data_IF_731206549779
#
_entry.id   IF_731206549779
#
_cell.length_a   1.000
_cell.length_b   1.000
_cell.length_c   1.000
_cell.angle_alpha   90.00
_cell.angle_beta   90.00
_cell.angle_gamma   90.00
#
_symmetry.space_group_name_H-M   'P 1'
#
loop_
_entity.id
_entity.type
_entity.pdbx_description
1 polymer ?
#
# COMPACT_ATOMS: atom_id res chain seq x y z
N UNK A 1 5.72 7.61 5.83
CA UNK A 1 4.46 8.07 5.40
C UNK A 1 3.96 7.31 6.90
N UNK A 2 3.09 8.12 7.64
CA UNK A 2 2.84 7.65 9.17
C UNK A 2 1.06 7.29 8.87
N UNK A 3 1.05 6.18 9.72
CA UNK A 3 -0.20 5.29 9.93
C UNK A 3 -1.51 6.75 10.24
N UNK A 4 -2.66 6.56 9.31
CA UNK A 4 -3.95 7.41 9.56
C UNK A 4 -4.66 7.10 10.95
N UNK A 5 -5.18 5.24 10.68
CA UNK A 5 -5.81 4.75 11.83
C UNK A 5 -5.46 3.75 12.56
N UNK A 6 -5.57 4.14 13.73
CA UNK A 6 -4.97 3.52 14.84
C UNK A 6 -5.75 2.57 15.55
N UNK A 7 -5.92 1.52 15.36
CA UNK A 7 -6.79 0.14 15.95
C UNK A 7 -6.08 0.62 17.38
N UNK A 8 -7.62 0.71 18.37
CA UNK A 8 -7.51 0.66 19.70
C UNK A 8 -8.80 -0.06 20.22
N UNK A 9 -8.91 -1.54 19.82
CA UNK A 9 -9.66 -2.50 20.28
C UNK A 9 -8.87 -3.89 20.23
N UNK A 10 -9.78 -5.03 20.56
CA UNK A 10 -8.93 -6.47 21.08
C UNK A 10 -7.67 -6.05 21.32
N UNK A 11 -6.95 -6.57 20.84
CA UNK A 11 -5.39 -6.41 21.02
C UNK A 11 -4.99 -5.70 20.87
N UNK A 12 -5.31 -4.45 20.02
CA UNK A 12 -4.53 -3.52 19.45
C UNK A 12 -4.86 -2.12 20.70
N UNK A 13 -3.89 -1.58 20.73
CA UNK A 13 -3.85 -0.36 22.12
C UNK A 13 -3.00 0.74 21.21
N UNK A 14 -2.80 0.92 20.03
CA UNK A 14 -1.94 1.92 19.37
C UNK A 14 -2.55 3.64 19.69
N UNK A 15 -3.55 3.40 20.31
CA UNK A 15 -3.53 5.44 20.93
C UNK A 15 -3.42 5.14 21.41
N UNK A 16 -2.24 4.29 23.31
CA UNK A 16 -1.61 4.27 23.89
C UNK A 16 -0.17 5.14 23.34
N UNK A 17 -0.38 4.75 22.63
CA UNK A 17 1.53 5.09 22.49
C UNK A 17 1.65 6.34 20.89
N UNK A 18 1.10 5.99 20.39
CA UNK A 18 1.11 7.28 18.68
C UNK A 18 -0.39 7.66 18.59
N UNK A 19 -0.21 8.89 17.98
CA UNK A 19 -1.32 9.64 17.65
C UNK A 19 -1.30 9.73 16.00
N UNK A 20 -2.56 9.87 15.01
CA UNK A 20 -2.36 9.85 13.64
C UNK A 20 -1.66 10.47 12.84
N UNK A 21 -1.01 9.97 11.97
CA UNK A 21 -0.61 11.18 10.46
C UNK A 21 -1.04 12.23 10.28
N UNK A 22 -0.05 13.35 10.50
CA UNK A 22 -0.90 14.52 9.94
C UNK A 22 -1.03 14.41 7.94
N UNK A 23 -1.69 15.59 7.55
CA UNK A 23 -1.84 14.83 5.95
C UNK A 23 -0.96 15.56 5.74
N UNK A 24 -0.31 16.74 6.17
CA UNK A 24 0.62 18.16 5.22
C UNK A 24 1.67 17.34 5.63
N UNK A 25 2.81 17.47 4.94
CA UNK A 25 3.86 17.17 4.60
C UNK A 25 4.87 18.34 5.36
N UNK A 26 5.69 17.92 6.39
CA UNK A 26 6.13 18.23 7.04
C UNK A 26 8.22 17.83 7.04
N UNK A 27 9.25 19.32 6.79
CA UNK A 27 10.32 18.19 6.44
C UNK A 27 11.05 17.98 8.09
N UNK A 28 11.09 16.93 8.19
CA UNK A 28 11.99 16.37 9.52
C UNK A 28 13.12 15.85 8.84
N UNK A 29 13.94 16.06 10.06
CA UNK A 29 15.96 15.39 9.69
C UNK A 29 15.27 13.63 10.66
N UNK A 30 15.90 12.80 9.80
CA UNK A 30 15.35 11.60 9.85
C UNK A 30 16.40 10.54 9.22
N UNK A 31 17.29 9.81 10.13
CA UNK A 31 18.88 9.39 10.21
C UNK A 31 20.21 10.53 9.18
N UNK A 32 20.31 11.41 9.74
CA UNK A 32 21.16 12.61 9.19
C UNK A 32 20.55 13.18 7.77
N UNK A 33 19.51 12.65 7.24
CA UNK A 33 18.79 13.38 6.12
C UNK A 33 17.62 14.18 6.51
N UNK A 34 17.68 15.03 5.46
CA UNK A 34 16.02 16.08 5.38
C UNK A 34 15.27 15.12 5.00
N UNK A 35 13.69 15.38 4.82
CA UNK A 35 13.28 14.34 4.50
C UNK A 35 11.47 14.91 4.92
N UNK A 36 10.93 14.22 4.27
CA UNK A 36 9.21 14.79 4.19
C UNK A 36 8.56 13.97 5.06
N UNK A 37 7.96 13.97 6.21
CA UNK A 37 6.92 13.30 7.06
C UNK A 37 5.49 13.89 7.07
N UNK A 38 4.28 12.90 6.35
CA UNK A 38 3.21 13.16 6.06
C UNK A 38 2.28 12.05 5.00
N UNK A 39 1.27 12.04 5.16
CA UNK A 39 0.54 10.75 4.77
C UNK A 39 -0.12 11.32 3.09
N UNK A 40 -0.33 12.73 2.64
CA UNK A 40 -0.34 13.46 1.48
C UNK A 40 0.97 13.13 0.50
N UNK A 41 1.91 12.14 0.87
CA UNK A 41 2.91 11.87 -0.21
C UNK A 41 2.72 11.06 -1.29
N UNK A 42 3.19 11.63 -2.34
CA UNK A 42 3.11 10.12 -3.97
C UNK A 42 5.01 10.29 -4.12
N UNK A 43 5.35 8.88 -4.18
CA UNK A 43 6.55 9.21 -4.69
C UNK A 43 6.50 8.89 -6.21
N UNK A 44 7.15 9.43 -7.70
CA UNK A 44 6.94 8.98 -8.85
C UNK A 44 8.31 9.33 -9.31
N UNK A 45 8.18 7.65 -10.22
CA UNK A 45 9.61 7.64 -10.71
C UNK A 45 9.80 8.48 -12.45
N UNK A 46 10.77 9.15 -11.74
CA UNK A 46 11.41 9.60 -13.31
C UNK A 46 11.31 9.27 -14.34
N UNK A 47 12.25 8.12 -14.56
CA UNK A 47 12.10 6.90 -16.03
C UNK A 47 10.86 6.27 -16.18
N UNK A 48 9.95 6.26 -15.03
CA UNK A 48 8.81 5.25 -15.50
C UNK A 48 7.28 6.03 -15.31
N UNK A 49 7.32 7.16 -15.44
CA UNK A 49 6.05 8.11 -15.62
C UNK A 49 4.90 7.45 -14.59
N UNK A 50 4.53 6.08 -15.36
CA UNK A 50 3.18 5.33 -14.87
C UNK A 50 3.75 4.75 -13.83
N UNK A 51 4.10 4.99 -12.92
CA UNK A 51 4.97 4.39 -11.74
C UNK A 51 4.95 5.62 -10.59
N UNK A 52 3.92 5.43 -9.90
CA UNK A 52 3.64 6.51 -9.11
C UNK A 52 3.22 5.70 -7.85
N UNK A 53 3.99 5.76 -6.40
CA UNK A 53 3.95 5.08 -5.43
C UNK A 53 3.37 5.45 -4.36
N UNK A 54 2.27 5.37 -3.64
CA UNK A 54 1.58 5.69 -2.04
C UNK A 54 1.94 4.71 -1.19
N UNK A 55 2.13 5.22 0.10
CA UNK A 55 2.08 3.66 1.18
C UNK A 55 0.78 4.06 2.16
N UNK A 56 0.25 3.30 2.94
CA UNK A 56 -0.37 3.20 3.93
C UNK A 56 -0.34 1.95 4.99
N UNK A 57 0.08 2.38 6.24
CA UNK A 57 -0.43 1.06 7.36
C UNK A 57 -1.52 0.26 7.90
N UNK A 58 -0.89 -1.21 7.69
CA UNK A 58 -2.27 -2.03 8.43
C UNK A 58 -3.47 -1.60 8.61
N UNK A 59 -3.85 -1.27 9.14
CA UNK A 59 -5.14 -0.82 9.48
C UNK A 59 -6.09 0.28 8.67
N UNK A 60 -5.14 1.00 8.05
CA UNK A 60 -5.74 1.66 7.08
C UNK A 60 -6.43 1.21 5.81
N UNK A 61 -6.06 0.43 5.55
CA UNK A 61 -6.98 -0.92 4.83
C UNK A 61 -8.83 -1.23 5.31
N UNK A 62 -8.46 -1.56 6.22
CA UNK A 62 -9.52 -2.07 6.89
C UNK A 62 -10.69 -0.88 7.93
N UNK A 63 -10.19 0.01 7.43
CA UNK A 63 -10.73 1.48 7.97
C UNK A 63 -12.02 1.51 6.79
N UNK A 64 -13.36 1.77 6.74
CA UNK A 64 -14.29 2.38 5.79
C UNK A 64 -14.08 3.07 4.58
N UNK A 65 -12.82 4.36 4.91
CA UNK A 65 -12.65 4.93 3.70
C UNK A 65 -11.47 4.57 4.04
N UNK A 66 -10.45 3.99 3.42
CA UNK A 66 -8.58 3.60 3.47
C UNK A 66 -8.22 4.92 2.86
N UNK A 67 -6.76 5.25 3.18
CA UNK A 67 -6.40 6.47 2.53
C UNK A 67 -5.96 6.33 1.17
N UNK A 68 -5.42 5.26 0.82
CA UNK A 68 -5.35 4.72 -0.72
C UNK A 68 -6.25 5.05 -1.38
N UNK A 69 -7.54 5.19 -0.96
CA UNK A 69 -8.63 5.74 -1.93
C UNK A 69 -8.32 7.84 -2.82
N UNK A 70 -7.71 8.13 -1.44
CA UNK A 70 -7.47 9.69 -2.23
C UNK A 70 -5.90 9.38 -2.74
N UNK A 71 -5.13 8.55 -2.62
CA UNK A 71 -3.97 8.15 -3.51
C UNK A 71 -4.09 8.22 -4.71
N UNK A 72 -4.70 6.94 -4.49
CA UNK A 72 -5.32 6.57 -5.97
C UNK A 72 -5.82 7.97 -7.02
N UNK A 73 -6.77 8.26 -6.34
CA UNK A 73 -7.23 9.67 -7.15
C UNK A 73 -6.09 10.81 -7.18
N UNK A 74 -5.14 10.74 -5.90
CA UNK A 74 -4.02 11.86 -6.44
C UNK A 74 -3.10 11.24 -7.64
N UNK A 75 -2.87 10.11 -8.01
CA UNK A 75 -2.44 9.63 -9.03
C UNK A 75 -1.43 8.38 -8.47
N UNK A 76 -1.64 7.79 -7.84
CA UNK A 76 -0.76 6.45 -7.09
C UNK A 76 -1.38 5.50 -8.55
N UNK A 77 -0.62 4.80 -8.52
CA UNK A 77 -1.05 3.56 -9.62
C UNK A 77 -0.12 2.13 -9.01
N UNK A 78 0.44 2.69 -7.38
CA UNK A 78 0.87 1.51 -6.76
C UNK A 78 0.72 1.95 -5.40
N UNK A 79 -0.16 1.17 -4.79
CA UNK A 79 -0.03 0.98 -3.33
C UNK A 79 0.62 0.38 -2.82
N UNK A 80 1.68 0.61 -1.70
CA UNK A 80 2.10 -0.17 -0.45
C UNK A 80 1.05 -0.02 0.78
N UNK A 81 1.03 -1.29 1.57
CA UNK A 81 0.34 -1.20 2.45
C UNK A 81 1.57 -2.17 2.98
N UNK A 82 1.85 -1.25 4.47
CA UNK A 82 3.08 -2.34 5.52
C UNK A 82 2.03 -2.78 6.35
N UNK A 83 2.09 -3.86 6.97
CA UNK A 83 1.15 -4.79 7.82
C UNK A 83 2.03 -5.46 9.08
N UNK A 84 1.34 -5.75 10.28
CA UNK A 84 1.75 -6.39 11.26
C UNK A 84 0.00 -6.55 11.72
N UNK A 85 -0.35 -7.49 10.85
CA UNK A 85 -1.61 -7.80 11.14
C UNK A 85 -1.48 -9.23 11.70
N UNK A 86 -2.51 -9.73 12.83
CA UNK A 86 -2.32 -10.76 13.39
C UNK A 86 -3.50 -11.48 12.67
N UNK A 87 -3.35 -12.77 12.96
CA UNK A 87 -3.71 -14.27 12.39
C UNK A 87 -4.84 -14.80 13.15
N UNK A 88 -5.86 -15.05 12.06
CA UNK A 88 -7.15 -15.50 12.85
C UNK A 88 -8.04 -16.47 12.09
N UNK A 89 -8.74 -17.11 12.67
CA UNK A 89 -9.42 -18.32 11.65
C UNK A 89 -10.24 -17.55 10.76
N UNK A 90 -9.95 -17.85 9.27
CA UNK A 90 -11.00 -16.93 8.44
C UNK A 90 -10.16 -15.86 8.02
N UNK A 91 -9.67 -15.14 8.85
CA UNK A 91 -8.90 -13.77 8.25
C UNK A 91 -7.80 -13.33 7.19
N UNK A 92 -7.57 -14.62 6.42
CA UNK A 92 -6.45 -14.95 5.25
C UNK A 92 -7.45 -14.81 4.31
N UNK A 93 -8.42 -15.72 4.02
CA UNK A 93 -9.65 -14.99 3.17
C UNK A 93 -10.02 -13.97 3.35
N UNK A 94 -10.78 -13.07 4.12
CA UNK A 94 -11.05 -12.02 4.26
C UNK A 94 -9.69 -11.02 3.94
N UNK A 95 -8.79 -10.92 3.98
CA UNK A 95 -7.31 -10.25 3.46
C UNK A 95 -7.29 -9.88 1.95
N UNK A 96 -7.52 -11.43 1.43
CA UNK A 96 -7.61 -11.30 -0.01
C UNK A 96 -8.70 -10.54 -0.53
N UNK A 97 -9.74 -10.81 -0.13
CA UNK A 97 -10.71 -9.48 -0.86
C UNK A 97 -10.59 -8.26 -0.54
N UNK A 98 -10.16 -7.94 0.52
CA UNK A 98 -10.01 -6.59 1.04
C UNK A 98 -9.08 -6.24 -0.27
N UNK A 99 -7.81 -6.67 -0.18
CA UNK A 99 -6.98 -6.67 -1.12
C UNK A 99 -7.38 -6.32 -2.53
N UNK A 100 -7.87 -7.55 -3.27
CA UNK A 100 -8.41 -7.61 -4.29
C UNK A 100 -8.86 -6.47 -4.75
N UNK A 101 -10.08 -6.26 -3.94
CA UNK A 101 -11.33 -5.26 -3.62
C UNK A 101 -10.89 -3.87 -3.95
N UNK A 102 -10.11 -3.43 -3.22
CA UNK A 102 -8.73 -1.92 -3.31
C UNK A 102 -8.34 -1.97 -4.42
N UNK A 103 -7.49 -3.10 -4.62
CA UNK A 103 -6.84 -2.95 -6.27
C UNK A 103 -8.10 -2.53 -7.14
N UNK A 104 -9.45 -3.22 -7.24
CA UNK A 104 -9.67 -3.46 -8.25
C UNK A 104 -10.67 -1.70 -8.17
N UNK A 105 -11.27 -1.61 -7.27
CA UNK A 105 -11.82 -0.07 -7.19
C UNK A 105 -11.18 0.99 -7.37
N UNK A 106 -9.96 0.94 -6.64
CA UNK A 106 -8.74 2.09 -7.28
C UNK A 106 -7.63 1.59 -8.90
N UNK A 107 -8.67 1.02 -9.04
CA UNK A 107 -7.65 0.62 -10.53
C UNK A 107 -6.01 0.84 -10.46
N UNK A 108 -5.71 0.04 -9.68
CA UNK A 108 -4.12 0.24 -9.42
C UNK A 108 -3.46 -1.01 -8.91
N UNK A 109 -2.42 -0.89 -8.58
CA UNK A 109 -1.34 -2.25 -8.04
C UNK A 109 -1.53 -1.95 -6.72
N UNK A 110 -1.94 -3.55 -5.59
CA UNK A 110 -2.05 -3.25 -4.21
C UNK A 110 -1.09 -4.29 -3.70
N UNK A 111 -0.31 -3.81 -3.19
CA UNK A 111 0.81 -4.50 -2.58
C UNK A 111 0.97 -4.68 -1.40
N UNK A 112 0.41 -5.75 0.00
CA UNK A 112 0.24 -6.01 0.90
C UNK A 112 1.59 -7.02 1.44
N UNK A 113 2.39 -6.26 2.34
CA UNK A 113 3.77 -6.79 3.21
C UNK A 113 3.04 -7.13 4.85
N UNK A 114 2.86 -8.64 5.20
CA UNK A 114 2.63 -8.77 6.55
C UNK A 114 3.88 -9.14 6.93
N UNK A 115 3.81 -8.82 8.51
CA UNK A 115 4.94 -9.23 9.53
C UNK A 115 4.69 -10.87 9.71
N UNK A 116 5.65 -11.63 9.54
CA UNK A 116 6.15 -12.61 9.76
C UNK A 116 6.38 -13.60 10.17
N UNK A 117 7.28 -14.66 11.02
CA UNK A 117 7.93 -15.53 11.44
C UNK A 117 8.91 -14.31 12.09
N UNK A 118 8.81 -14.66 13.08
CA UNK A 118 9.92 -13.99 14.07
C UNK A 118 9.36 -12.82 14.82
N UNK A 119 8.15 -12.47 13.97
CA UNK A 119 7.65 -11.01 14.62
C UNK A 119 5.99 -11.06 15.85
N UNK A 120 6.23 -12.13 15.91
CA UNK A 120 4.73 -12.72 16.82
C UNK A 120 5.26 -12.14 18.77
N UNK A 121 4.63 -11.86 18.74
CA UNK A 121 4.15 -11.28 20.96
C UNK A 121 3.25 -12.50 21.17
N UNK A 122 3.22 -11.63 22.66
CA UNK A 122 2.55 -12.64 23.50
C UNK A 122 1.32 -12.86 23.17
N UNK A 123 0.48 -11.91 22.62
CA UNK A 123 -1.04 -11.79 22.26
C UNK A 123 -0.77 -11.92 21.01
N UNK A 124 -0.69 -11.68 20.01
CA UNK A 124 -0.49 -12.14 18.25
C UNK A 124 0.06 -12.32 18.03
N UNK A 125 -0.18 -13.57 17.17
CA UNK A 125 0.73 -13.71 15.77
C UNK A 125 0.17 -13.64 14.45
N UNK A 126 1.95 -13.35 14.18
CA UNK A 126 1.78 -12.68 12.37
C UNK A 126 2.02 -13.84 11.66
N UNK A 127 1.29 -14.03 10.11
CA UNK A 127 1.77 -15.34 9.46
C UNK A 127 2.26 -14.89 8.43
N UNK A 128 2.83 -13.68 8.30
CA UNK A 128 3.71 -13.52 6.53
C UNK A 128 2.76 -13.76 5.70
N UNK A 129 1.40 -13.21 5.52
CA UNK A 129 0.42 -13.78 4.30
C UNK A 129 0.53 -12.44 3.29
N UNK A 130 1.79 -12.62 2.43
CA UNK A 130 1.91 -11.27 1.29
C UNK A 130 1.48 -11.40 0.08
N UNK A 131 0.98 -10.47 -0.08
CA UNK A 131 -0.42 -10.56 -1.10
C UNK A 131 0.04 -8.94 -2.45
N UNK A 132 -0.10 -9.17 -3.78
CA UNK A 132 -0.17 -8.44 -5.08
C UNK A 132 -1.19 -8.50 -5.00
N UNK A 133 -2.19 -7.70 -6.04
CA UNK A 133 -2.94 -7.60 -6.75
C UNK A 133 -2.82 -6.51 -7.80
N UNK A 134 -3.51 -6.53 -8.93
CA UNK A 134 -3.51 -5.22 -9.94
C UNK A 134 -5.07 -5.54 -10.78
N UNK A 135 -5.43 -4.44 -10.58
CA UNK A 135 -7.33 -4.42 -11.33
C UNK A 135 -7.72 -5.36 -10.71
N UNK A 136 -7.53 -5.71 -9.56
CA UNK A 136 -8.54 -6.87 -8.61
C UNK A 136 -8.18 -8.53 -9.02
N UNK A 137 -7.41 -8.57 -9.69
CA UNK A 137 -6.99 -9.59 -10.16
C UNK A 137 -5.58 -10.13 -8.83
N UNK A 138 -5.39 -11.14 -7.81
CA UNK A 138 -4.48 -11.69 -7.49
C UNK A 138 -3.47 -12.47 -7.97
N UNK A 139 -1.95 -11.23 -8.15
CA UNK A 139 -1.45 -12.04 -9.02
C UNK A 139 0.11 -13.00 -8.27
N UNK A 140 0.19 -12.32 -7.20
CA UNK A 140 1.33 -13.33 -6.41
C UNK A 140 0.49 -13.52 -4.80
N UNK A 141 0.46 -14.76 -4.45
CA UNK A 141 -0.03 -14.63 -2.61
C UNK A 141 0.68 -15.96 -2.11
N UNK A 142 1.95 -15.49 -1.11
CA UNK A 142 2.73 -16.04 -0.40
C UNK A 142 1.61 -16.71 0.39
N UNK A 143 1.62 -17.97 1.21
CA UNK A 143 1.01 -18.68 1.94
C UNK A 143 1.47 -18.51 3.59
N UNK A 144 -0.10 -17.80 4.03
CA UNK A 144 -0.03 -18.12 5.62
C UNK A 144 1.44 -18.98 6.20
N UNK A 145 2.44 -18.50 6.75
CA UNK A 145 3.02 -19.38 8.00
C UNK A 145 4.26 -19.91 6.53
N UNK A 146 4.04 -19.50 5.33
CA UNK A 146 5.20 -20.11 4.41
C UNK A 146 6.72 -19.47 4.58
N UNK A 147 6.53 -17.84 5.43
CA UNK A 147 7.75 -17.61 5.15
C UNK A 147 8.41 -17.22 3.46
N UNK A 148 7.86 -16.71 3.07
CA UNK A 148 7.64 -16.84 1.57
C UNK A 148 7.78 -15.42 0.59
N UNK A 149 8.53 -14.72 0.07
CA UNK A 149 8.30 -13.49 -0.54
C UNK A 149 6.98 -13.32 -1.80
N UNK A 150 6.25 -12.79 -2.00
CA UNK A 150 5.32 -12.60 -2.74
C UNK A 150 6.29 -11.37 -4.18
N UNK A 151 6.49 -12.29 -5.22
CA UNK A 151 7.14 -11.32 -6.28
C UNK A 151 6.09 -11.67 -7.86
N UNK A 152 5.83 -10.76 -7.97
CA UNK A 152 5.43 -10.76 -9.51
C UNK A 152 5.77 -9.40 -10.72
N UNK A 153 5.07 -9.32 -11.85
CA UNK A 153 5.65 -8.02 -12.28
C UNK A 153 4.13 -7.47 -12.71
N UNK A 154 3.73 -6.16 -12.74
CA UNK A 154 2.77 -5.17 -12.77
C UNK A 154 2.76 -4.38 -14.52
N UNK A 155 1.67 -4.38 -14.85
CA UNK A 155 1.32 -3.66 -16.31
C UNK A 155 0.19 -2.56 -15.67
N UNK A 156 1.88 -1.26 -15.19
CA UNK A 156 1.33 -0.18 -15.13
C UNK A 156 0.52 0.73 -16.30
N UNK A 157 0.89 0.17 -17.33
CA UNK A 157 0.48 0.74 -18.22
C UNK A 157 -1.20 0.35 -19.01
N UNK A 158 -1.37 -0.76 -18.60
CA UNK A 158 -2.85 -1.30 -18.49
C UNK A 158 -3.58 -0.24 -17.33
N UNK A 159 -3.30 -0.31 -16.18
CA UNK A 159 -3.86 1.05 -15.29
C UNK A 159 -3.90 2.27 -15.58
N UNK A 160 -3.03 2.65 -16.28
CA UNK A 160 -3.41 4.15 -16.50
C UNK A 160 -4.33 4.17 -17.51
N UNK A 161 -4.38 3.34 -18.46
CA UNK A 161 -5.30 3.17 -19.43
C UNK A 161 -6.91 2.96 -19.19
N UNK A 162 -6.75 2.05 -18.38
CA UNK A 162 -8.41 2.02 -17.50
C UNK A 162 -8.85 3.11 -16.60
N UNK A 163 -7.76 3.68 -15.93
CA UNK A 163 -8.59 5.29 -15.85
C UNK A 163 -8.61 5.98 -16.51
N UNK A 164 -8.60 6.35 -17.78
CA UNK A 164 -8.50 7.14 -18.58
C UNK A 164 -9.69 6.80 -19.63
N UNK A 165 -9.85 5.77 -19.87
CA UNK A 165 -11.17 5.01 -20.20
C UNK A 165 -12.18 5.37 -19.30
N UNK A 166 -11.96 5.50 -17.74
CA UNK A 166 -13.36 5.00 -16.54
C UNK A 166 -13.44 6.65 -16.13
N UNK A 167 -14.74 7.52 -17.03
CA UNK A 167 -15.12 8.52 -16.57
C UNK A 167 -15.39 8.76 -14.92
N UNK A 168 -15.40 8.03 -14.22
CA UNK A 168 -15.91 7.97 -13.27
C UNK A 168 -15.02 8.28 -12.17
N UNK A 169 -13.40 7.40 -12.77
CA UNK A 169 -12.30 7.52 -12.04
C UNK A 169 -11.88 9.25 -11.91
N UNK A 170 -12.41 10.14 -11.60
CA UNK A 170 -12.04 11.50 -11.27
C UNK A 170 -10.73 12.15 -10.71
N UNK A 171 -9.84 12.18 -11.07
CA UNK A 171 -8.30 12.41 -10.50
C UNK A 171 -8.77 13.91 -9.53
N UNK A 172 -7.76 13.30 -8.05
CA UNK A 172 -7.95 14.98 -7.09
C UNK A 172 -6.61 14.86 -6.76
N UNK A 173 -5.61 15.95 -7.36
CA UNK A 173 -4.45 16.40 -6.82
C UNK A 173 -4.45 17.01 -5.43
N UNK A 174 -5.06 18.07 -5.09
CA UNK A 174 -5.47 18.88 -3.83
C UNK A 174 -4.45 18.51 -2.96
N UNK A 175 -3.84 19.18 -2.18
CA UNK A 175 -3.33 18.34 -0.83
C UNK A 175 -2.10 17.65 -0.83
N UNK A 176 -1.53 17.39 -2.11
CA UNK A 176 -0.64 16.20 -2.20
C UNK A 176 0.79 16.92 -2.83
N UNK A 177 1.67 16.05 -2.09
CA UNK A 177 3.11 16.53 -2.24
C UNK A 177 3.92 15.33 -3.35
N UNK A 178 4.37 15.62 -4.12
CA UNK A 178 5.10 14.75 -5.12
C UNK A 178 6.39 14.92 -4.98
N UNK A 179 7.10 13.39 -4.19
CA UNK A 179 8.72 13.17 -3.88
C UNK A 179 8.94 12.67 -5.51
N UNK A 180 10.08 13.34 -6.08
CA UNK A 180 10.63 12.19 -7.27
C UNK A 180 11.86 11.71 -7.23
N UNK A 181 11.84 10.16 -7.88
CA UNK A 181 13.10 9.63 -7.53
C UNK A 181 13.58 8.79 -8.79
N UNK A 182 14.84 7.94 -8.96
CA UNK A 182 14.66 7.92 -10.19
C UNK A 182 15.30 6.14 -10.05
N UNK A 183 15.55 5.41 -10.87
CA UNK A 183 15.93 3.78 -10.86
C UNK A 183 16.84 3.83 -11.57
N UNK A 184 17.80 2.69 -11.43
CA UNK A 184 18.91 2.75 -12.64
C UNK A 184 18.12 2.27 -13.61
N UNK A 185 18.85 2.42 -14.88
CA UNK A 185 18.24 1.72 -15.91
C UNK A 185 18.20 0.23 -16.15
N UNK A 186 16.91 0.63 -16.07
CA UNK A 186 16.35 -1.10 -16.50
C UNK A 186 15.74 -1.29 -17.67
N UNK A 187 16.20 -2.39 -18.66
CA UNK A 187 15.13 -2.75 -19.38
C UNK A 187 14.01 -3.63 -18.77
N UNK A 188 13.05 -2.82 -19.66
CA UNK A 188 11.40 -3.44 -18.74
C UNK A 188 10.69 -4.09 -20.26
N UNK A 189 10.55 -5.61 -19.65
CA UNK A 189 9.92 -6.69 -20.38
C UNK A 189 8.54 -7.39 -19.53
N UNK A 190 7.70 -7.01 -20.05
CA UNK A 190 6.49 -7.84 -19.43
C UNK A 190 6.32 -9.15 -19.83
N UNK A 191 6.70 -9.97 -19.08
CA UNK A 191 6.55 -11.74 -19.31
C UNK A 191 5.36 -12.29 -19.12
N UNK A 192 4.25 -11.76 -18.65
CA UNK A 192 3.26 -12.64 -18.05
C UNK A 192 2.49 -12.64 -19.48
N UNK A 193 1.59 -13.33 -20.00
CA UNK A 193 0.72 -13.34 -21.16
C UNK A 193 -0.34 -12.63 -21.31
#
# INVERSE_FOLDING_TARGET
>A
MPKVHLPNYGEFYEKRHFIPGMREPECIELAGQETLIGTNLLFACKQLPAFVLAAEVCEDLWSPIPPSCAHALAGATVVANLSASDETVGKAAYRRELVCGQSARLLCAYLYADAGHGESTTDMTFAGHNLIAENGSLLADAAPFAGEDAVTELDLGRMVQERQRNTTFMPETNGYTTVEFELPPVELALIRP
#
